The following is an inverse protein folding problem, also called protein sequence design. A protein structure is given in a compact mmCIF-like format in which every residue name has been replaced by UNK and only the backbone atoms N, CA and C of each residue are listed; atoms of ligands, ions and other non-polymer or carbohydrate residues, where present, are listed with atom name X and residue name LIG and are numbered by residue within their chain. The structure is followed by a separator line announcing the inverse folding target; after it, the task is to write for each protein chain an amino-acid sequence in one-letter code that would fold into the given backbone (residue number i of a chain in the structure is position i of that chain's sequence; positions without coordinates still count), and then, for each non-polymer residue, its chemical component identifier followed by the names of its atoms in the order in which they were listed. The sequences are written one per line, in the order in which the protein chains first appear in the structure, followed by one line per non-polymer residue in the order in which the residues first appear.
data_IF_643788639574
#
_entry.id   IF_643788639574
#
_cell.length_a   1.000
_cell.length_b   1.000
_cell.length_c   1.000
_cell.angle_alpha   90.00
_cell.angle_beta   90.00
_cell.angle_gamma   90.00
#
_symmetry.space_group_name_H-M   'P 1'
#
loop_
_entity.id
_entity.type
_entity.pdbx_description
1 polymer ?
#
# COMPACT_ATOMS: atom_id res chain seq x y z
N UNK A 1 11.43 6.43 10.97
CA UNK A 1 11.31 6.87 9.49
C UNK A 1 10.08 7.60 9.29
N UNK A 2 10.82 9.38 8.90
CA UNK A 2 9.60 10.25 8.97
C UNK A 2 8.28 9.45 8.00
N UNK A 3 6.91 9.66 8.16
CA UNK A 3 5.83 9.22 6.89
C UNK A 3 5.53 10.62 6.21
N UNK A 4 5.55 10.47 4.83
CA UNK A 4 5.15 11.47 4.11
C UNK A 4 3.79 10.79 3.16
N UNK A 5 3.11 10.72 3.70
CA UNK A 5 1.44 10.66 3.27
C UNK A 5 0.65 12.24 2.89
N UNK A 6 0.10 12.23 1.34
CA UNK A 6 -0.28 13.06 1.24
C UNK A 6 -1.72 12.45 0.48
N UNK A 7 -3.22 12.77 1.23
CA UNK A 7 -4.13 12.74 0.39
C UNK A 7 -4.94 14.25 -0.03
N UNK A 8 -5.16 13.88 -1.31
CA UNK A 8 -6.04 14.88 -1.93
C UNK A 8 -7.01 14.55 -2.51
N UNK A 9 -8.17 15.12 -2.10
CA UNK A 9 -9.90 14.85 -1.71
C UNK A 9 -10.67 15.45 -3.06
N UNK A 10 -9.84 16.38 -4.09
CA UNK A 10 -10.55 16.69 -4.70
C UNK A 10 -10.29 16.45 -6.37
N UNK A 11 -10.88 15.09 -6.68
CA UNK A 11 -11.51 14.58 -7.62
C UNK A 11 -12.68 14.29 -7.63
N UNK A 12 -13.63 15.29 -7.98
CA UNK A 12 -14.87 14.92 -8.06
C UNK A 12 -15.38 14.24 -9.20
N UNK A 13 -14.65 13.77 -9.96
CA UNK A 13 -14.90 13.23 -11.44
C UNK A 13 -14.58 11.65 -11.07
N UNK A 14 -13.79 11.26 -10.04
CA UNK A 14 -13.56 9.95 -9.86
C UNK A 14 -14.53 9.37 -8.05
N UNK A 15 -14.62 10.60 -7.38
CA UNK A 15 -15.72 10.52 -6.10
C UNK A 15 -15.00 9.85 -5.12
N UNK A 16 -13.44 10.25 -5.09
CA UNK A 16 -11.97 9.39 -4.50
C UNK A 16 -11.15 10.73 -4.28
N UNK A 17 -9.58 9.98 -3.80
CA UNK A 17 -8.76 10.94 -3.10
C UNK A 17 -7.77 10.20 -3.88
N UNK A 18 -6.99 11.19 -4.46
CA UNK A 18 -5.68 10.11 -4.71
C UNK A 18 -4.60 10.48 -3.41
N UNK A 19 -4.20 9.47 -2.96
CA UNK A 19 -3.10 9.39 -1.97
C UNK A 19 -1.52 9.05 -2.21
N UNK A 20 -0.22 9.37 -1.77
CA UNK A 20 0.55 9.48 -2.61
C UNK A 20 1.61 9.40 -1.06
N UNK A 21 2.25 7.65 -1.26
CA UNK A 21 2.81 7.82 -0.02
C UNK A 21 4.11 7.26 -0.50
N UNK A 22 5.49 8.20 0.05
CA UNK A 22 6.58 8.02 -0.70
C UNK A 22 7.62 7.38 0.28
N UNK A 23 7.00 7.31 1.59
CA UNK A 23 8.31 6.27 1.97
C UNK A 23 7.91 4.93 2.89
N UNK A 24 7.07 4.52 1.43
CA UNK A 24 6.48 2.55 2.44
C UNK A 24 7.45 1.88 2.55
N UNK A 25 7.61 1.18 3.57
CA UNK A 25 9.09 0.10 3.87
C UNK A 25 8.03 -0.71 5.06
N UNK A 26 8.95 -1.57 5.73
CA UNK A 26 8.48 -2.94 6.42
C UNK A 26 8.11 -2.10 7.44
N UNK A 27 7.87 -1.10 7.99
CA UNK A 27 7.12 -0.44 9.10
C UNK A 27 5.58 0.13 8.04
N UNK A 28 4.69 -0.53 8.77
CA UNK A 28 3.35 0.10 8.46
C UNK A 28 3.02 1.37 8.36
N UNK A 29 2.41 1.89 7.35
CA UNK A 29 1.51 3.42 7.51
C UNK A 29 0.37 2.83 7.64
N UNK A 30 -0.25 3.20 8.74
CA UNK A 30 -1.70 3.17 9.14
C UNK A 30 -2.79 4.49 8.61
N UNK A 31 -3.91 3.86 8.86
CA UNK A 31 -5.05 4.71 8.27
C UNK A 31 -5.03 5.59 7.17
N UNK A 32 -3.98 4.96 5.90
CA UNK A 32 -3.75 5.86 4.88
C UNK A 32 -4.90 6.63 4.45
N UNK A 33 -5.82 5.82 4.16
CA UNK A 33 -7.32 7.07 3.70
C UNK A 33 -8.12 7.72 4.42
N UNK A 34 -7.79 7.87 5.73
CA UNK A 34 -8.21 8.32 6.65
C UNK A 34 -9.79 8.40 6.85
N UNK A 35 -10.06 7.22 6.23
CA UNK A 35 -11.59 6.91 6.43
C UNK A 35 -11.77 5.28 6.72
N UNK A 36 -12.87 5.11 7.23
CA UNK A 36 -12.78 4.13 8.00
C UNK A 36 -13.31 3.18 6.82
N UNK A 37 -14.30 3.25 5.76
CA UNK A 37 -14.53 2.53 5.17
C UNK A 37 -14.88 2.97 3.69
N UNK A 38 -14.49 2.85 2.05
CA UNK A 38 -14.30 2.96 1.25
C UNK A 38 -14.02 1.78 0.16
N UNK A 39 -13.16 2.23 -0.96
CA UNK A 39 -12.69 1.40 -2.25
C UNK A 39 -11.70 1.18 -2.56
N UNK A 40 -10.74 0.90 -2.88
CA UNK A 40 -9.92 0.47 -3.37
C UNK A 40 -9.84 0.74 -5.08
N UNK A 41 -9.17 1.51 -5.79
CA UNK A 41 -9.84 1.49 -7.60
C UNK A 41 -8.33 1.49 -8.22
N UNK A 42 -7.13 2.03 -7.96
CA UNK A 42 -5.71 1.87 -8.71
C UNK A 42 -5.23 1.82 -7.47
N UNK A 43 -3.81 1.16 -8.09
CA UNK A 43 -2.77 1.93 -7.51
C UNK A 43 -1.45 1.37 -7.90
N UNK A 44 -0.59 2.37 -8.07
CA UNK A 44 0.33 2.02 -8.88
C UNK A 44 1.90 2.66 -7.71
N UNK A 45 3.05 1.23 -8.15
CA UNK A 45 3.88 0.92 -7.32
C UNK A 45 5.41 1.27 -8.18
N UNK A 46 6.03 2.15 -7.36
CA UNK A 46 7.22 2.85 -7.92
C UNK A 46 8.15 2.17 -6.74
N UNK A 47 8.86 1.01 -7.64
CA UNK A 47 10.02 0.05 -7.20
C UNK A 47 11.43 0.50 -7.98
N UNK A 48 11.40 1.52 -8.54
CA UNK A 48 12.55 1.99 -9.29
C UNK A 48 13.91 1.95 -8.97
N UNK A 49 13.87 2.12 -7.58
CA UNK A 49 14.79 2.31 -6.33
C UNK A 49 15.38 1.58 -5.34
N UNK A 50 14.59 0.30 -6.14
CA UNK A 50 15.28 -0.97 -5.64
C UNK A 50 15.49 -2.53 -6.78
N UNK A 51 16.87 -2.64 -6.51
CA UNK A 51 17.37 -3.99 -7.10
C UNK A 51 16.76 -5.49 -7.07
N UNK A 52 15.50 -5.24 -6.24
CA UNK A 52 14.93 -6.50 -5.98
C UNK A 52 13.73 -6.35 -5.87
N UNK A 53 12.67 -7.18 -6.22
CA UNK A 53 11.26 -7.11 -6.62
C UNK A 53 11.25 -6.98 -4.96
N UNK A 54 9.46 -5.98 -4.61
CA UNK A 54 9.33 -5.58 -3.25
C UNK A 54 7.53 -6.35 -3.48
N UNK A 55 7.29 -6.15 -2.04
CA UNK A 55 5.68 -6.57 -1.94
C UNK A 55 5.26 -5.91 -1.16
N UNK A 56 3.92 -5.16 -1.89
CA UNK A 56 3.40 -4.04 -1.23
C UNK A 56 2.26 -5.03 -0.13
N UNK A 57 1.79 -4.65 0.58
CA UNK A 57 1.12 -5.45 1.21
C UNK A 57 -0.01 -4.29 1.70
N UNK A 58 -1.60 -4.97 1.70
CA UNK A 58 -2.16 -4.30 2.70
C UNK A 58 -3.32 -4.89 3.48
N UNK A 59 -3.74 -3.79 4.37
CA UNK A 59 -4.78 -5.05 5.36
C UNK A 59 -6.55 -4.22 5.17
N UNK A 60 -7.26 -5.00 6.11
CA UNK A 60 -8.55 -3.74 5.93
C UNK A 60 -7.99 -4.16 6.98
N UNK A 61 -8.05 -2.99 7.71
CA UNK A 61 -7.62 -2.59 9.46
C UNK A 61 -7.04 -1.66 9.36
N UNK A 62 -7.22 -0.91 10.99
CA UNK A 62 -6.98 1.07 10.86
C UNK A 62 -4.95 0.79 11.42
N UNK A 63 -5.01 -0.28 12.16
CA UNK A 63 -3.57 -0.82 12.09
C UNK A 63 -2.68 -2.02 11.77
N UNK A 64 -1.77 -2.12 11.55
CA UNK A 64 -1.14 -3.40 11.44
C UNK A 64 0.29 -3.54 12.25
N UNK A 65 0.49 -4.58 12.18
CA UNK A 65 2.10 -5.29 12.56
C UNK A 65 2.50 -6.24 11.73
N UNK A 66 3.72 -6.11 10.78
CA UNK A 66 4.32 -6.22 9.84
C UNK A 66 5.13 -7.80 10.31
N UNK A 67 4.77 -9.03 9.84
CA UNK A 67 5.04 -10.05 10.07
C UNK A 67 4.15 -10.62 11.05
N UNK A 68 3.00 -10.05 11.71
CA UNK A 68 2.25 -10.93 12.80
C UNK A 68 0.72 -10.54 12.02
N UNK A 69 0.59 -9.62 11.14
CA UNK A 69 -1.08 -9.06 10.49
C UNK A 69 -0.33 -10.05 9.31
N UNK A 70 -1.76 -10.94 8.65
CA UNK A 70 -2.55 -11.36 7.84
C UNK A 70 -2.90 -9.92 6.90
N UNK A 71 -2.21 -9.99 5.94
CA UNK A 71 -2.76 -9.01 4.78
C UNK A 71 -4.05 -9.02 4.18
N UNK A 72 -4.34 -8.56 3.43
CA UNK A 72 -5.59 -9.45 2.81
C UNK A 72 -5.57 -8.77 1.44
N UNK A 73 -4.58 -7.83 0.79
CA UNK A 73 -3.72 -7.53 -0.16
C UNK A 73 -2.60 -7.94 -0.24
N UNK A 74 -1.77 -8.27 -1.65
CA UNK A 74 -0.29 -8.45 -1.66
C UNK A 74 0.04 -8.36 -3.11
N UNK A 75 0.44 -7.12 -3.40
CA UNK A 75 1.26 -6.51 -4.30
C UNK A 75 2.28 -6.84 -5.04
N UNK A 76 2.64 -7.05 -6.52
CA UNK A 76 4.52 -7.68 -7.01
C UNK A 76 4.71 -6.25 -7.45
N UNK A 77 5.92 -5.62 -7.34
CA UNK A 77 6.03 -5.11 -8.25
C UNK A 77 7.93 -5.61 -8.59
N UNK A 78 8.05 -5.66 -9.30
CA UNK A 78 9.36 -6.44 -9.72
C UNK A 78 10.85 -5.17 -9.55
N UNK A 79 12.18 -5.63 -9.42
CA UNK A 79 13.20 -4.28 -9.20
C UNK A 79 12.81 -3.70 -10.40
N UNK A 80 13.41 -2.61 -10.19
CA UNK A 80 13.49 -1.38 -10.97
C UNK A 80 12.20 -1.40 -11.84
N UNK A 81 11.13 -1.39 -11.27
CA UNK A 81 10.10 -1.03 -12.31
C UNK A 81 8.74 -0.35 -11.30
N UNK A 82 7.66 0.14 -12.57
CA UNK A 82 6.96 0.33 -11.65
C UNK A 82 5.38 0.09 -12.56
N UNK A 83 4.60 -0.46 -11.37
CA UNK A 83 3.35 -1.31 -11.71
C UNK A 83 1.95 -0.55 -11.60
N UNK A 84 1.14 -0.81 -12.24
CA UNK A 84 -0.35 -0.19 -11.81
C UNK A 84 -1.20 -1.84 -11.49
N UNK A 85 -1.83 -1.50 -10.89
CA UNK A 85 -3.06 -2.36 -10.57
C UNK A 85 -4.30 -1.74 -10.47
N UNK A 86 -5.50 -2.04 -11.50
CA UNK A 86 -6.93 -1.25 -11.44
C UNK A 86 -7.44 -2.39 -11.18
N UNK A 87 -8.67 -1.71 -9.99
CA UNK A 87 -9.74 -2.57 -9.67
C UNK A 87 -11.15 -1.83 -9.86
N UNK A 88 -12.10 -1.75 -11.40
CA UNK A 88 -12.35 -1.33 -11.74
C UNK A 88 -13.90 -1.39 -11.30
N UNK A 89 -14.36 -2.40 -10.20
CA UNK A 89 -15.26 -2.61 -9.32
C UNK A 89 -15.04 -2.06 -8.06
N UNK A 90 -13.47 -1.61 -7.38
CA UNK A 90 -13.40 -1.34 -6.27
C UNK A 90 -13.29 -2.46 -5.47
N UNK A 91 -12.22 -2.34 -4.57
CA UNK A 91 -11.89 -3.28 -4.01
C UNK A 91 -12.23 -2.85 -2.48
N UNK A 92 -13.51 -3.13 -1.74
CA UNK A 92 -14.18 -2.77 -0.15
C UNK A 92 -13.39 -2.72 0.90
N UNK A 93 -13.22 -1.80 1.58
CA UNK A 93 -13.05 -2.12 3.16
C UNK A 93 -13.22 -1.39 3.79
N UNK A 94 -13.36 -1.89 5.10
CA UNK A 94 -14.55 -1.63 5.67
C UNK A 94 -14.43 -0.95 7.48
N UNK A 95 -12.76 -1.18 7.82
CA UNK A 95 -12.08 -0.90 9.29
C UNK A 95 -10.68 -0.42 8.89
N UNK A 96 -10.99 0.67 7.61
CA UNK A 96 -9.59 1.36 7.13
C UNK A 96 -8.77 0.65 6.77
N UNK A 97 -7.43 1.29 6.38
CA UNK A 97 -6.33 0.76 5.35
C UNK A 97 -5.18 0.80 6.08
N UNK A 98 -4.33 -0.17 5.72
CA UNK A 98 -3.06 0.19 6.53
C UNK A 98 -2.13 -0.87 5.21
N UNK A 99 -0.77 -0.42 5.19
CA UNK A 99 0.35 -0.58 3.84
C UNK A 99 1.31 -0.69 4.80
N UNK A 100 2.54 -1.79 3.85
CA UNK A 100 3.72 -1.56 4.02
C UNK A 100 4.37 -2.45 3.20
N UNK A 101 5.73 -2.51 2.93
CA UNK A 101 6.18 -3.37 1.91
C UNK A 101 7.63 -4.02 3.02
N UNK A 102 7.59 -4.58 1.99
CA UNK A 102 8.64 -5.84 2.32
C UNK A 102 9.37 -6.63 0.99
N UNK A 103 10.68 -7.38 1.42
CA UNK A 103 11.40 -8.20 0.03
C UNK A 103 10.83 -9.39 -0.07
N UNK A 104 9.42 -10.24 1.23
CA UNK A 104 8.65 -11.61 1.37
C UNK A 104 7.29 -11.22 0.83
N UNK A 105 7.18 -11.96 -0.09
CA UNK A 105 5.92 -12.63 -0.71
C UNK A 105 4.78 -13.06 0.28
N UNK A 106 5.28 -14.12 1.50
CA UNK A 106 4.31 -14.75 2.35
C UNK A 106 3.21 -13.69 2.88
N UNK A 107 2.19 -14.55 2.78
CA UNK A 107 1.06 -13.78 3.05
C UNK A 107 0.60 -14.47 4.47
N UNK A 108 1.00 -15.26 5.42
CA UNK A 108 0.76 -15.60 6.51
C UNK A 108 1.40 -15.09 7.59
N UNK A 109 1.10 -15.29 9.03
CA UNK A 109 1.75 -14.61 9.80
C UNK A 109 3.03 -14.94 10.29
N UNK A 110 4.12 -14.58 10.74
CA UNK A 110 5.47 -15.31 10.65
C UNK A 110 6.07 -14.73 9.39
N UNK A 111 5.85 -14.22 8.22
CA UNK A 111 5.92 -13.83 7.08
C UNK A 111 7.05 -13.17 7.05
N UNK A 112 8.62 -13.50 6.25
CA UNK A 112 9.39 -12.44 6.32
C UNK A 112 9.30 -10.81 5.94
N UNK A 113 9.75 -10.19 7.06
CA UNK A 113 9.08 -8.69 7.28
C UNK A 113 10.69 -8.12 6.89
N UNK A 114 11.05 -8.33 5.77
CA UNK A 114 12.74 -7.87 5.02
C UNK A 114 12.49 -6.45 4.84
N UNK A 115 12.97 -5.48 5.16
CA UNK A 115 12.78 -3.69 4.98
C UNK A 115 13.82 -3.71 3.42
N UNK A 116 13.05 -3.26 2.06
CA UNK A 116 13.67 -2.77 1.31
C UNK A 116 14.88 -1.54 1.56
N UNK A 117 15.88 -2.09 1.06
CA UNK A 117 16.72 -0.89 0.72
C UNK A 117 16.48 0.62 0.74
N UNK A 118 15.61 0.35 -0.26
CA UNK A 118 15.11 1.64 -0.27
C UNK A 118 13.64 2.04 -0.23
N UNK A 119 12.99 3.15 0.45
CA UNK A 119 11.81 3.31 0.40
C UNK A 119 11.05 3.13 -0.97
N UNK A 120 9.94 2.28 -0.85
CA UNK A 120 8.73 2.27 -2.71
C UNK A 120 7.56 3.18 -2.24
N UNK A 121 7.51 3.86 -3.79
CA UNK A 121 6.33 4.68 -3.39
C UNK A 121 5.10 4.32 -4.02
N UNK A 122 4.29 4.60 -3.27
CA UNK A 122 2.61 4.17 -3.56
C UNK A 122 1.54 5.23 -4.01
N UNK A 123 1.00 5.33 -5.02
CA UNK A 123 0.19 5.92 -5.45
C UNK A 123 -1.17 5.04 -5.39
N UNK A 124 -2.20 6.17 -4.60
CA UNK A 124 -3.51 5.36 -5.18
C UNK A 124 -4.82 6.36 -5.53
N UNK A 125 -5.91 5.44 -5.80
CA UNK A 125 -6.94 6.48 -5.84
C UNK A 125 -8.00 5.28 -5.05
N UNK A 126 -8.14 6.15 -4.11
CA UNK A 126 -9.42 5.11 -2.97
C UNK A 126 -10.51 6.29 -2.39
N UNK A 127 -11.79 5.64 -1.93
CA UNK A 127 -12.91 6.11 -1.76
C UNK A 127 -12.72 6.09 -0.43
#
# INVERSE_FOLDING_TARGET
MAEELTKTSDFSVLSGSLITDVDISSNADTDVTGELAGEIFVIKIDNTANSVPVYVKMVDGASASPGTTHPDWVFCAASGSVVSYAMPMGAPYSEGLSVWAVTGAESTSGASNTDPTNDVILRMVAS
#
